data_IF_204928733949
#
_entry.id   IF_204928733949
#
_cell.length_a   1.000
_cell.length_b   1.000
_cell.length_c   1.000
_cell.angle_alpha   90.00
_cell.angle_beta   90.00
_cell.angle_gamma   90.00
#
_symmetry.space_group_name_H-M   'P 1'
#
loop_
_entity.id
_entity.type
_entity.pdbx_description
1 polymer ?
#
# COMPACT_ATOMS: atom_id res chain seq x y z
N UNK A 1 6.60 -2.77 2.40
CA UNK A 1 6.02 -2.53 3.64
C UNK A 1 6.00 -0.80 3.95
N UNK A 2 5.65 -0.09 4.71
CA UNK A 2 5.31 0.88 5.18
C UNK A 2 4.58 0.95 6.44
N UNK A 3 5.46 1.93 7.04
CA UNK A 3 4.99 2.75 8.77
C UNK A 3 4.49 4.49 7.89
N UNK A 4 3.30 4.61 8.61
CA UNK A 4 2.85 6.02 8.70
C UNK A 4 3.08 6.48 10.05
N UNK A 5 3.82 7.87 10.10
CA UNK A 5 4.21 8.17 10.84
C UNK A 5 3.46 9.70 11.48
N UNK A 6 2.84 9.92 12.35
CA UNK A 6 2.25 11.09 12.33
C UNK A 6 2.31 11.93 13.73
N UNK A 7 3.18 13.28 13.69
CA UNK A 7 3.49 14.10 14.59
C UNK A 7 2.15 15.38 14.67
N UNK A 8 2.08 15.52 15.64
CA UNK A 8 1.04 16.32 15.75
C UNK A 8 1.19 17.33 16.51
N UNK A 9 0.87 18.66 16.68
CA UNK A 9 1.23 19.69 17.33
C UNK A 9 0.35 21.02 16.82
N UNK A 10 0.84 22.06 17.77
CA UNK A 10 0.16 23.70 17.01
C UNK A 10 1.28 24.68 16.62
N UNK A 11 0.42 25.29 15.46
CA UNK A 11 1.28 26.23 14.93
C UNK A 11 1.14 27.50 16.14
N UNK A 12 2.07 27.71 16.75
CA UNK A 12 2.53 28.46 17.52
C UNK A 12 2.52 30.22 17.04
N UNK A 13 3.90 29.82 15.88
CA UNK A 13 4.62 31.52 15.68
C UNK A 13 5.21 30.99 13.65
N UNK A 14 5.37 32.02 13.26
CA UNK A 14 6.31 31.78 12.05
C UNK A 14 7.75 31.90 12.45
N UNK A 15 8.47 31.07 12.03
CA UNK A 15 10.09 31.14 12.24
C UNK A 15 10.59 32.57 12.07
N UNK A 16 11.56 32.78 12.57
CA UNK A 16 12.57 33.91 12.22
C UNK A 16 13.48 33.66 11.02
N UNK A 17 14.12 32.29 10.83
CA UNK A 17 14.63 32.07 10.19
C UNK A 17 14.27 31.76 8.27
N UNK A 18 13.24 31.10 8.20
CA UNK A 18 12.19 31.59 7.14
C UNK A 18 10.46 31.23 7.26
N UNK A 19 10.31 31.61 6.16
CA UNK A 19 8.40 32.23 6.49
C UNK A 19 7.74 30.63 6.60
N UNK A 20 8.35 29.57 7.60
CA UNK A 20 7.60 28.76 7.83
C UNK A 20 7.07 28.40 9.10
N UNK A 21 5.74 27.58 9.22
CA UNK A 21 5.34 27.77 10.73
C UNK A 21 6.37 26.59 11.91
N UNK A 22 6.68 27.03 12.79
CA UNK A 22 6.87 26.61 14.25
C UNK A 22 5.79 25.96 14.90
N UNK A 23 5.83 24.42 15.04
CA UNK A 23 5.00 23.02 14.93
C UNK A 23 5.58 22.72 16.64
N UNK A 24 4.85 23.39 17.72
CA UNK A 24 5.28 22.75 19.20
C UNK A 24 4.08 21.61 19.16
N UNK A 25 5.42 20.13 19.16
CA UNK A 25 4.78 18.87 18.99
C UNK A 25 4.01 18.43 20.62
N UNK A 26 2.75 18.06 20.23
CA UNK A 26 2.41 17.60 21.36
C UNK A 26 1.64 16.01 21.53
N UNK A 27 1.86 15.48 20.12
CA UNK A 27 1.70 13.91 19.75
C UNK A 27 2.32 13.19 18.91
N UNK A 28 2.39 11.87 18.77
CA UNK A 28 3.41 11.85 18.32
C UNK A 28 2.68 10.31 18.23
N UNK A 29 2.14 9.55 17.09
CA UNK A 29 1.82 7.63 16.48
C UNK A 29 2.48 7.33 15.62
N UNK A 30 2.28 5.55 15.06
CA UNK A 30 3.20 5.18 14.31
C UNK A 30 1.87 4.34 13.79
N UNK A 31 1.65 3.36 12.34
CA UNK A 31 0.16 3.21 12.14
C UNK A 31 0.76 2.26 11.03
N UNK A 32 0.30 1.10 10.63
CA UNK A 32 0.48 0.46 9.37
C UNK A 32 0.14 1.30 8.46
N UNK A 33 1.02 1.37 6.96
CA UNK A 33 0.70 1.94 6.24
C UNK A 33 0.96 1.34 4.87
N UNK A 34 0.49 1.85 3.91
CA UNK A 34 0.52 0.88 2.61
C UNK A 34 -0.50 -0.35 2.71
N UNK A 35 0.05 -1.55 2.20
CA UNK A 35 -0.09 -2.68 2.43
C UNK A 35 -0.52 -3.78 3.93
N UNK A 36 0.26 -3.01 4.36
CA UNK A 36 0.12 -3.05 6.19
C UNK A 36 -1.05 -2.76 6.82
N UNK A 37 -1.91 -1.68 6.45
CA UNK A 37 -3.06 -0.60 6.33
C UNK A 37 -4.32 -1.82 5.79
N UNK A 38 -3.36 -2.42 4.92
CA UNK A 38 -4.92 -2.99 4.05
C UNK A 38 -4.75 -4.46 4.69
N UNK A 39 -3.88 -5.28 5.48
CA UNK A 39 -4.11 -6.04 6.47
C UNK A 39 -4.52 -6.11 7.59
N UNK A 40 -4.49 -4.75 8.62
CA UNK A 40 -4.84 -4.37 9.56
C UNK A 40 -6.55 -4.25 9.15
N UNK A 41 -6.87 -3.55 8.09
CA UNK A 41 -8.73 -3.33 7.75
C UNK A 41 -8.71 -4.75 7.47
N UNK A 42 -8.46 -6.04 7.12
CA UNK A 42 -8.88 -6.70 6.65
C UNK A 42 -8.96 -7.92 7.40
N UNK A 43 -8.14 -7.67 9.14
CA UNK A 43 -8.14 -8.33 9.89
C UNK A 43 -9.51 -7.73 11.04
N UNK A 44 -9.76 -6.18 10.94
CA UNK A 44 -10.54 -5.99 11.85
C UNK A 44 -11.97 -5.89 11.17
N UNK A 45 -12.13 -6.86 9.84
CA UNK A 45 -13.10 -7.28 9.51
C UNK A 45 -13.11 -8.98 9.87
N UNK A 46 -12.43 -9.58 10.18
CA UNK A 46 -12.98 -10.28 11.41
C UNK A 46 -12.14 -11.76 9.97
N UNK A 47 -10.94 -11.26 9.16
CA UNK A 47 -10.18 -12.37 8.35
C UNK A 47 -9.15 -12.65 9.12
N UNK A 48 -8.37 -13.85 9.27
CA UNK A 48 -7.24 -14.28 9.04
C UNK A 48 -6.47 -13.88 7.95
N UNK A 49 -5.33 -13.45 8.34
CA UNK A 49 -4.33 -12.78 7.50
C UNK A 49 -2.71 -12.69 7.86
N UNK A 50 -2.47 -12.97 6.95
CA UNK A 50 -0.55 -13.27 6.87
C UNK A 50 -0.43 -11.84 6.00
N UNK A 51 0.81 -11.34 6.12
CA UNK A 51 1.39 -10.00 5.12
C UNK A 51 2.78 -10.68 4.95
N UNK A 52 2.78 -10.53 3.89
CA UNK A 52 3.81 -11.01 2.43
C UNK A 52 4.46 -9.66 2.32
N UNK A 53 5.65 -9.25 2.28
CA UNK A 53 6.84 -8.11 1.50
C UNK A 53 7.89 -7.43 2.19
N UNK A 54 8.57 -6.71 1.95
CA UNK A 54 10.07 -6.17 2.26
C UNK A 54 9.31 -5.06 3.62
N UNK A 55 10.69 -5.28 4.72
CA UNK A 55 10.90 -4.63 5.82
C UNK A 55 12.76 -4.32 5.54
N UNK A 56 13.05 -3.05 6.45
CA UNK A 56 14.33 -3.13 6.68
C UNK A 56 14.78 -4.20 8.02
N UNK A 57 15.89 -3.95 8.25
CA UNK A 57 16.62 -4.31 8.89
C UNK A 57 17.12 -2.95 10.23
N UNK A 58 15.81 -2.76 10.57
CA UNK A 58 15.56 -1.62 11.24
C UNK A 58 14.32 -1.34 12.75
N UNK A 59 14.33 0.00 13.85
CA UNK A 59 13.24 0.27 14.70
C UNK A 59 11.86 0.02 13.52
N UNK A 60 11.47 0.57 12.56
CA UNK A 60 11.04 0.45 11.71
C UNK A 60 10.07 -0.75 11.82
N UNK A 61 10.96 -1.42 11.06
CA UNK A 61 10.15 -3.28 10.93
C UNK A 61 9.95 -3.22 11.85
N UNK A 62 10.48 -3.55 13.23
CA UNK A 62 10.81 -3.94 14.77
C UNK A 62 8.84 -3.34 15.25
N UNK A 63 8.79 -1.93 15.01
CA UNK A 63 7.51 -1.51 15.36
C UNK A 63 6.41 -1.78 14.25
N UNK A 64 6.86 -1.86 13.19
CA UNK A 64 5.60 -2.32 12.21
C UNK A 64 4.92 -4.13 12.65
N UNK A 65 6.14 -4.53 12.97
CA UNK A 65 5.81 -6.29 13.03
C UNK A 65 5.30 -6.05 14.50
N UNK A 66 5.48 -5.43 15.49
CA UNK A 66 4.46 -5.57 16.66
C UNK A 66 3.38 -4.94 17.10
N UNK A 67 3.07 -3.86 15.69
CA UNK A 67 1.71 -3.06 15.13
C UNK A 67 0.98 -3.94 15.08
N UNK A 68 1.54 -5.01 13.96
CA UNK A 68 0.67 -5.77 13.44
C UNK A 68 0.35 -7.56 14.13
N UNK A 69 1.39 -7.77 14.97
CA UNK A 69 1.26 -8.84 15.66
C UNK A 69 0.24 -8.36 17.16
N UNK A 70 0.10 -7.34 17.57
CA UNK A 70 -1.11 -7.05 18.39
C UNK A 70 -2.02 -7.17 17.90
N UNK A 71 -2.39 -6.70 16.66
CA UNK A 71 -3.72 -6.97 15.78
C UNK A 71 -4.02 -8.47 15.88
N UNK A 72 -3.19 -9.50 16.09
CA UNK A 72 -3.70 -10.70 15.24
C UNK A 72 -3.34 -10.77 13.80
N UNK A 73 -2.39 -10.13 12.57
CA UNK A 73 -2.28 -10.32 11.95
C UNK A 73 -0.21 -11.66 11.56
N UNK A 74 -0.78 -12.14 10.69
CA UNK A 74 0.77 -13.22 10.98
C UNK A 74 1.83 -12.08 10.15
N UNK A 75 3.15 -12.11 10.86
CA UNK A 75 4.15 -11.08 10.19
C UNK A 75 5.50 -12.04 9.75
N UNK A 76 5.38 -13.72 9.63
CA UNK A 76 6.59 -14.31 8.84
C UNK A 76 6.83 -14.04 7.66
N UNK A 77 5.85 -13.36 7.02
CA UNK A 77 5.89 -13.12 5.52
C UNK A 77 6.50 -12.19 5.16
N UNK A 78 7.05 -10.99 6.75
CA UNK A 78 7.89 -9.90 6.03
C UNK A 78 9.36 -10.08 6.21
N UNK A 79 9.79 -10.22 5.19
CA UNK A 79 11.57 -10.52 4.79
C UNK A 79 12.00 -9.12 4.81
N UNK A 80 13.51 -9.52 5.66
CA UNK A 80 14.23 -8.60 6.11
C UNK A 80 15.26 -7.94 5.02
N UNK A 81 15.20 -6.98 4.08
CA UNK A 81 16.14 -6.38 3.14
C UNK A 81 16.98 -5.16 3.61
N UNK A 82 18.61 -5.70 4.33
CA UNK A 82 19.70 -5.02 4.76
C UNK A 82 19.77 -3.77 4.40
N UNK A 83 19.77 -3.81 2.73
CA UNK A 83 20.32 -2.33 2.23
C UNK A 83 19.34 -1.21 1.88
N UNK A 84 17.98 -1.41 2.39
CA UNK A 84 16.57 -1.04 2.29
C UNK A 84 16.17 -0.42 3.98
N UNK A 85 15.66 0.62 3.97
CA UNK A 85 15.42 1.13 5.23
C UNK A 85 13.80 0.54 4.84
N UNK A 86 13.13 0.28 6.60
CA UNK A 86 11.99 0.44 6.14
C UNK A 86 11.33 1.75 5.43
N UNK A 87 9.84 1.67 4.89
CA UNK A 87 9.39 2.75 4.17
C UNK A 87 8.68 3.37 4.81
N UNK A 88 9.04 4.95 5.45
CA UNK A 88 7.85 5.57 6.47
C UNK A 88 7.42 6.99 5.68
N UNK A 89 6.47 7.12 5.58
CA UNK A 89 5.55 7.99 5.56
C UNK A 89 5.22 9.59 6.42
N UNK A 90 5.86 10.33 6.88
CA UNK A 90 5.78 11.53 8.03
C UNK A 90 4.78 11.79 7.47
N UNK A 91 3.82 12.58 8.61
CA UNK A 91 2.84 13.44 8.44
C UNK A 91 3.17 14.45 9.71
N UNK A 92 2.90 15.59 9.48
CA UNK A 92 3.09 16.64 9.86
C UNK A 92 1.84 17.57 10.36
N UNK A 93 1.04 17.25 11.73
CA UNK A 93 0.09 17.55 11.84
C UNK A 93 0.13 19.15 12.37
N UNK A 94 -0.76 20.72 12.00
CA UNK A 94 -0.64 21.63 12.87
C UNK A 94 -2.49 22.25 13.36
N UNK A 95 -2.63 21.95 14.73
CA UNK A 95 -4.15 22.57 14.93
C UNK A 95 -3.90 23.57 15.69
N UNK A 96 -4.81 24.59 16.08
CA UNK A 96 -4.75 25.95 16.37
C UNK A 96 -6.05 24.82 17.87
N UNK A 97 -5.88 26.50 18.82
CA UNK A 97 -6.53 26.23 19.89
C UNK A 97 -7.53 26.27 20.26
N UNK A 98 -8.61 26.25 19.19
CA UNK A 98 -9.90 25.74 19.06
C UNK A 98 -9.93 24.50 18.04
N UNK A 99 -10.63 23.59 19.27
CA UNK A 99 -11.84 22.48 18.52
C UNK A 99 -10.83 21.61 17.39
N UNK A 100 -10.31 20.24 17.74
CA UNK A 100 -10.37 19.31 16.80
C UNK A 100 -9.67 19.39 14.75
N UNK A 101 -9.43 20.29 14.48
CA UNK A 101 -9.36 20.79 13.03
C UNK A 101 -7.37 20.40 12.63
N UNK A 102 -7.39 19.64 12.66
CA UNK A 102 -5.54 19.78 12.29
C UNK A 102 -5.89 19.45 10.88
N UNK A 103 -4.86 20.63 10.37
CA UNK A 103 -4.45 20.14 9.05
C UNK A 103 -3.00 19.75 8.89
N UNK A 104 -2.64 18.96 8.08
CA UNK A 104 -1.31 18.54 7.84
C UNK A 104 -0.59 19.36 6.64
N UNK A 105 0.28 19.76 7.31
CA UNK A 105 1.03 21.05 6.84
C UNK A 105 2.77 20.34 6.18
N UNK A 106 2.62 19.43 6.00
CA UNK A 106 3.98 18.89 5.89
C UNK A 106 4.04 17.21 5.65
N UNK A 107 4.52 16.81 4.96
CA UNK A 107 4.68 15.21 4.50
C UNK A 107 5.88 14.82 3.78
N UNK A 108 6.44 13.81 4.57
CA UNK A 108 7.85 13.87 4.25
C UNK A 108 8.03 11.77 3.83
N UNK A 109 8.56 11.98 2.93
CA UNK A 109 8.40 10.29 2.43
C UNK A 109 9.96 9.72 2.63
N UNK A 110 9.96 9.09 3.37
CA UNK A 110 10.90 8.27 3.16
C UNK A 110 10.81 6.78 2.47
N UNK A 111 11.11 6.56 1.24
CA UNK A 111 10.74 5.60 0.14
C UNK A 111 11.96 4.88 -0.60
N UNK A 112 12.08 3.87 -0.41
CA UNK A 112 13.31 2.96 -1.13
C UNK A 112 12.56 2.78 -2.52
N UNK A 113 13.18 3.05 -3.63
CA UNK A 113 12.81 2.38 -5.21
C UNK A 113 13.70 1.72 -5.82
N UNK A 114 14.87 1.40 -4.70
CA UNK A 114 15.33 0.42 -5.39
C UNK A 114 15.58 -0.56 -5.76
N UNK A 115 16.45 -1.38 -6.52
CA UNK A 115 15.74 -2.55 -6.91
C UNK A 115 16.16 -3.56 -5.59
N UNK A 116 15.00 -4.67 -5.60
CA UNK A 116 15.31 -5.45 -4.75
C UNK A 116 16.40 -6.30 -4.64
N UNK A 117 16.72 -7.35 -3.67
CA UNK A 117 18.17 -8.18 -3.88
C UNK A 117 17.52 -9.37 -4.26
N UNK A 118 18.01 -9.74 -5.18
CA UNK A 118 17.08 -11.53 -5.61
C UNK A 118 17.11 -12.15 -4.27
N UNK A 119 18.08 -12.50 -3.16
CA UNK A 119 18.13 -12.83 -2.07
C UNK A 119 16.63 -12.25 -1.50
N UNK A 120 16.42 -11.73 -0.86
CA UNK A 120 15.33 -11.50 -0.63
C UNK A 120 13.82 -11.18 -1.39
N UNK A 121 13.90 -11.33 -2.53
CA UNK A 121 13.14 -11.23 -3.82
C UNK A 121 12.53 -13.36 -4.20
N UNK A 122 13.69 -13.80 -3.96
CA UNK A 122 13.63 -15.60 -3.49
C UNK A 122 13.15 -16.06 -2.31
N UNK A 123 13.07 -15.68 -1.18
CA UNK A 123 12.90 -15.81 0.66
C UNK A 123 11.41 -15.50 0.03
N UNK A 124 10.88 -14.01 -0.24
CA UNK A 124 9.74 -13.84 -0.56
C UNK A 124 8.67 -14.84 -1.36
N UNK A 125 8.96 -14.90 -2.06
CA UNK A 125 8.44 -15.95 -3.36
C UNK A 125 8.49 -17.24 -2.32
N UNK A 126 9.33 -18.02 -1.84
CA UNK A 126 9.47 -19.00 -1.20
C UNK A 126 8.37 -19.18 -0.01
N UNK A 127 7.96 -18.10 0.27
CA UNK A 127 6.98 -17.67 1.73
C UNK A 127 5.61 -17.83 1.08
N UNK A 128 5.57 -17.36 -0.18
CA UNK A 128 4.20 -17.15 -0.97
C UNK A 128 3.76 -18.32 -1.57
N UNK A 129 4.82 -19.46 -1.75
CA UNK A 129 4.60 -20.39 -2.18
C UNK A 129 4.10 -21.44 -1.55
N UNK A 130 4.84 -21.31 -0.23
CA UNK A 130 4.10 -22.23 1.29
C UNK A 130 3.00 -21.70 1.44
N UNK A 131 2.48 -19.74 1.73
CA UNK A 131 1.48 -19.43 2.15
C UNK A 131 0.47 -19.52 1.75
N UNK A 132 0.25 -19.44 -0.09
CA UNK A 132 -0.50 -19.18 -0.47
C UNK A 132 -1.85 -20.70 -0.62
N UNK A 133 -1.33 -21.72 -0.27
CA UNK A 133 -2.66 -22.67 -0.52
C UNK A 133 -3.19 -22.74 0.80
N UNK A 134 -2.68 -22.04 1.75
CA UNK A 134 -3.42 -22.14 2.98
C UNK A 134 -4.21 -20.97 3.01
N UNK A 135 -4.39 -20.28 2.48
CA UNK A 135 -4.97 -19.05 2.43
C UNK A 135 -6.38 -18.98 1.04
N UNK A 136 -7.53 -18.54 1.51
CA UNK A 136 -8.72 -18.34 0.50
C UNK A 136 -8.24 -16.94 -0.70
N UNK A 137 -8.20 -16.26 -0.38
CA UNK A 137 -7.46 -15.34 -1.47
C UNK A 137 -6.24 -14.58 -1.20
N UNK A 138 -5.74 -13.96 -2.14
CA UNK A 138 -4.46 -13.01 -2.00
C UNK A 138 -4.86 -11.61 -2.48
N UNK A 139 -4.82 -10.62 -1.17
CA UNK A 139 -4.79 -9.05 -2.00
C UNK A 139 -3.01 -8.34 -2.38
N UNK A 140 -3.04 -7.82 -3.54
CA UNK A 140 -1.80 -7.59 -3.69
C UNK A 140 -1.83 -5.58 -3.50
N UNK A 141 -1.44 -5.36 -3.20
CA UNK A 141 -1.34 -3.98 -2.64
C UNK A 141 0.28 -3.05 -3.24
N UNK A 142 0.17 -2.62 -4.48
CA UNK A 142 1.32 -2.18 -5.04
C UNK A 142 1.13 -0.76 -5.32
N UNK A 143 2.66 -0.51 -4.24
CA UNK A 143 2.64 1.31 -4.20
C UNK A 143 4.25 1.58 -5.14
N UNK A 144 4.57 0.88 -6.30
CA UNK A 144 5.80 1.01 -7.35
C UNK A 144 7.13 1.08 -6.37
N UNK A 145 6.91 -0.10 -5.37
CA UNK A 145 8.69 0.24 -4.58
C UNK A 145 9.54 -0.68 -5.22
N UNK A 146 9.27 -1.33 -6.18
CA UNK A 146 10.01 -2.67 -6.51
C UNK A 146 9.66 -3.55 -5.72
N UNK A 147 8.52 -4.21 -5.16
CA UNK A 147 8.26 -5.50 -4.46
C UNK A 147 7.59 -6.33 -5.19
N UNK A 148 6.88 -5.28 -5.66
CA UNK A 148 5.38 -6.50 -6.56
C UNK A 148 6.02 -6.35 -7.76
N UNK A 149 7.19 -7.08 -8.61
CA UNK A 149 7.61 -6.91 -9.71
C UNK A 149 7.83 -7.92 -10.54
N UNK A 150 8.33 -8.21 -11.49
CA UNK A 150 7.63 -9.55 -12.57
C UNK A 150 7.82 -10.86 -11.89
N UNK A 151 9.25 -10.90 -11.20
CA UNK A 151 9.37 -12.57 -10.90
C UNK A 151 8.08 -12.88 -9.88
N UNK A 152 7.65 -11.71 -8.70
CA UNK A 152 6.79 -12.70 -8.05
C UNK A 152 6.07 -12.13 -8.63
N UNK A 153 5.18 -11.59 -9.56
CA UNK A 153 3.93 -11.38 -9.83
C UNK A 153 3.98 -13.24 -10.64
N UNK A 154 5.09 -13.49 -11.66
CA UNK A 154 5.09 -15.11 -12.56
C UNK A 154 5.11 -16.09 -11.54
N UNK A 155 5.26 -16.09 -10.14
CA UNK A 155 5.43 -16.91 -9.12
C UNK A 155 4.14 -17.17 -8.64
N UNK A 156 3.68 -16.00 -8.39
CA UNK A 156 2.21 -15.41 -7.73
C UNK A 156 1.27 -16.09 -7.91
N UNK A 157 0.63 -15.30 -9.64
CA UNK A 157 -0.37 -15.61 -10.05
C UNK A 157 -0.75 -16.93 -10.24
N UNK A 158 0.55 -17.41 -11.46
CA UNK A 158 -0.53 -18.70 -11.75
C UNK A 158 -0.50 -20.01 -10.32
N UNK A 159 0.37 -19.66 -9.30
CA UNK A 159 0.26 -20.53 -8.05
C UNK A 159 -1.24 -20.15 -7.65
N UNK A 160 -1.81 -19.11 -7.22
CA UNK A 160 -2.74 -18.91 -6.81
C UNK A 160 -4.00 -19.38 -8.21
N UNK A 161 -4.05 -19.23 -8.85
CA UNK A 161 -5.18 -19.97 -10.41
C UNK A 161 -4.93 -21.43 -10.05
N UNK A 162 -3.70 -22.18 -9.91
CA UNK A 162 -3.69 -24.02 -9.67
C UNK A 162 -4.54 -24.19 -7.96
N UNK A 163 -4.10 -22.97 -7.00
CA UNK A 163 -4.92 -23.04 -5.67
C UNK A 163 -6.73 -22.97 -6.11
N UNK A 164 -7.03 -22.12 -7.17
CA UNK A 164 -8.71 -21.73 -6.64
C UNK A 164 -8.70 -20.61 -5.74
N UNK A 165 -7.75 -19.82 -5.57
CA UNK A 165 -7.79 -18.61 -5.08
C UNK A 165 -8.02 -17.20 -5.19
N UNK A 166 -8.90 -16.78 -4.90
CA UNK A 166 -8.86 -15.20 -5.07
C UNK A 166 -7.87 -14.48 -5.05
N UNK A 167 -7.91 -13.72 -6.38
CA UNK A 167 -7.04 -12.46 -6.70
C UNK A 167 -7.59 -11.07 -6.29
N UNK A 168 -7.37 -10.10 -5.34
CA UNK A 168 -7.53 -8.89 -5.56
C UNK A 168 -6.19 -8.26 -5.97
N UNK A 169 -6.39 -6.62 -6.53
CA UNK A 169 -5.01 -6.01 -6.94
C UNK A 169 -5.65 -4.70 -6.60
N UNK A 170 -4.55 -3.75 -6.10
CA UNK A 170 -4.75 -2.57 -5.51
C UNK A 170 -3.14 -1.71 -6.62
N UNK A 171 -3.23 -0.93 -7.52
CA UNK A 171 -1.77 -0.77 -8.05
C UNK A 171 -2.03 1.00 -8.41
N UNK A 172 -0.77 1.75 -7.78
CA UNK A 172 -0.73 2.97 -8.50
C UNK A 172 -0.14 3.28 -9.58
N UNK A 173 -0.36 2.16 -11.08
CA UNK A 173 -0.29 1.98 -12.14
C UNK A 173 0.26 0.81 -12.75
N UNK A 174 0.33 0.96 -13.97
CA UNK A 174 1.02 -0.63 -14.85
C UNK A 174 -0.28 -1.69 -14.50
N UNK A 175 -1.29 -1.03 -15.03
CA UNK A 175 -2.86 -2.36 -14.48
C UNK A 175 -2.97 -3.10 -15.19
N UNK A 176 -2.23 -3.55 -16.35
CA UNK A 176 -1.50 -4.25 -17.22
C UNK A 176 -1.05 -5.30 -16.86
N UNK A 177 0.01 -5.08 -15.52
CA UNK A 177 0.69 -6.30 -14.93
C UNK A 177 0.26 -7.24 -13.97
N UNK A 178 -1.42 -6.91 -13.66
CA UNK A 178 -2.31 -7.67 -13.23
C UNK A 178 -3.42 -8.57 -13.78
N UNK A 179 -2.77 -8.63 -14.97
CA UNK A 179 -3.91 -9.30 -15.87
C UNK A 179 -4.49 -10.88 -15.41
N UNK A 180 -5.56 -10.95 -15.49
CA UNK A 180 -5.69 -12.50 -15.18
C UNK A 180 -6.48 -12.40 -13.45
N UNK A 181 -6.35 -11.24 -12.54
CA UNK A 181 -6.74 -11.46 -11.43
C UNK A 181 -8.18 -11.44 -11.76
N UNK A 182 -8.97 -11.12 -9.98
CA UNK A 182 -10.73 -11.39 -9.79
C UNK A 182 -10.85 -10.26 -9.71
N UNK A 183 -10.51 -9.32 -9.16
CA UNK A 183 -10.86 -7.98 -9.16
C UNK A 183 -9.28 -7.20 -9.15
N UNK A 184 -9.78 -6.18 -9.88
CA UNK A 184 -8.72 -4.61 -9.67
C UNK A 184 -9.79 -3.53 -8.87
N UNK A 185 -9.01 -2.67 -8.24
CA UNK A 185 -9.36 -1.17 -7.81
C UNK A 185 -8.38 0.05 -8.42
N UNK A 186 -8.68 0.82 -9.46
CA UNK A 186 -7.71 1.39 -9.94
C UNK A 186 -8.25 2.41 -9.50
N UNK A 187 -7.93 3.68 -9.43
CA UNK A 187 -8.50 5.24 -8.86
C UNK A 187 -8.93 5.51 -10.77
N UNK A 188 -9.59 6.37 -10.66
CA UNK A 188 -10.05 7.36 -12.41
C UNK A 188 -8.29 7.75 -13.00
N UNK A 189 -7.37 8.29 -12.53
CA UNK A 189 -6.16 8.57 -12.92
C UNK A 189 -5.44 7.24 -13.63
N UNK A 190 -5.60 6.13 -12.73
CA UNK A 190 -4.91 5.33 -12.80
C UNK A 190 -5.60 4.28 -13.81
N UNK A 191 -7.28 4.76 -13.92
CA UNK A 191 -7.54 3.76 -15.45
C UNK A 191 -7.45 4.59 -16.63
N UNK A 192 -7.35 5.88 -16.20
CA UNK A 192 -7.35 6.81 -18.01
C UNK A 192 -6.03 6.45 -17.78
N UNK A 193 -4.95 6.55 -17.43
CA UNK A 193 -3.27 6.51 -17.82
C UNK A 193 -3.17 5.06 -18.31
N UNK A 194 -3.88 3.94 -18.17
CA UNK A 194 -4.03 2.64 -18.63
C UNK A 194 -4.75 3.04 -20.48
N UNK A 195 -6.16 3.37 -20.12
CA UNK A 195 -6.21 3.64 -21.32
C UNK A 195 -5.87 4.78 -22.54
N UNK A 196 -4.93 5.21 -21.36
CA UNK A 196 -4.52 6.42 -22.95
C UNK A 196 -5.40 7.54 -22.87
N UNK A 197 -6.49 7.94 -22.30
CA UNK A 197 -7.77 8.87 -22.93
C UNK A 197 -8.11 9.30 -21.78
N UNK A 198 -8.97 10.56 -21.19
CA UNK A 198 -9.90 10.72 -20.13
C UNK A 198 -11.19 9.76 -19.85
N UNK A 199 -11.50 10.06 -18.90
CA UNK A 199 -12.72 9.63 -18.53
C UNK A 199 -13.93 10.26 -17.40
N UNK A 200 -14.04 11.96 -17.86
CA UNK A 200 -14.86 12.63 -17.79
C UNK A 200 -16.03 12.88 -17.55
N UNK A 201 -17.10 11.82 -18.42
CA UNK A 201 -18.20 11.99 -18.48
C UNK A 201 -18.30 10.57 -17.81
N UNK A 202 -20.14 10.61 -16.89
CA UNK A 202 -20.36 9.04 -16.39
C UNK A 202 -20.24 8.09 -17.68
N UNK A 203 -21.20 8.32 -18.57
CA UNK A 203 -20.73 7.41 -19.66
C UNK A 203 -19.08 6.76 -20.21
N UNK A 204 -18.70 7.31 -20.31
CA UNK A 204 -16.93 7.75 -20.47
C UNK A 204 -16.03 6.41 -19.56
N UNK A 205 -16.71 6.42 -18.27
CA UNK A 205 -16.30 6.01 -17.01
C UNK A 205 -16.49 4.44 -17.23
N UNK A 206 -18.03 4.15 -17.53
CA UNK A 206 -19.05 2.93 -17.79
C UNK A 206 -17.88 2.08 -18.76
N UNK A 207 -18.07 2.69 -20.12
CA UNK A 207 -17.39 2.67 -21.11
C UNK A 207 -15.85 1.67 -21.15
N UNK A 208 -15.28 3.00 -20.49
CA UNK A 208 -13.96 2.74 -20.09
C UNK A 208 -13.43 1.35 -19.53
N UNK A 209 -14.58 1.47 -18.14
CA UNK A 209 -14.46 0.02 -17.11
C UNK A 209 -14.65 -0.59 -17.83
N UNK A 210 -15.49 -1.23 -18.84
CA UNK A 210 -15.87 -2.54 -19.83
C UNK A 210 -14.84 -2.40 -20.68
N UNK A 211 -13.77 -1.48 -20.99
CA UNK A 211 -12.75 -1.66 -21.92
C UNK A 211 -11.44 -2.05 -21.23
N UNK A 212 -11.40 -1.89 -19.75
CA UNK A 212 -10.55 -2.36 -19.15
C UNK A 212 -10.35 -3.78 -18.54
N UNK A 213 -11.89 -3.88 -18.45
CA UNK A 213 -12.30 -5.44 -18.00
C UNK A 213 -12.18 -6.50 -18.94
N UNK A 214 -11.85 -6.00 -20.23
CA UNK A 214 -11.85 -6.88 -21.66
C UNK A 214 -10.32 -7.23 -21.43
N UNK A 215 -9.83 -6.17 -21.64
CA UNK A 215 -8.54 -5.46 -21.60
C UNK A 215 -7.12 -6.82 -20.88
N UNK A 216 -7.87 -6.24 -19.79
CA UNK A 216 -6.84 -6.93 -18.61
C UNK A 216 -7.03 -8.33 -17.84
N UNK A 217 -8.56 -8.87 -18.65
CA UNK A 217 -9.16 -10.47 -18.36
C UNK A 217 -9.77 -10.03 -16.88
N UNK A 218 -10.08 -9.13 -16.11
CA UNK A 218 -10.48 -9.48 -14.37
C UNK A 218 -11.77 -9.55 -15.00
N UNK A 219 -12.35 -10.39 -13.95
CA UNK A 219 -13.77 -10.60 -13.58
C UNK A 219 -14.57 -8.98 -13.11
N UNK A 220 -14.03 -8.90 -11.92
CA UNK A 220 -14.30 -7.43 -11.31
C UNK A 220 -13.31 -6.64 -11.48
N UNK A 221 -13.87 -5.03 -11.65
CA UNK A 221 -13.24 -3.60 -11.62
C UNK A 221 -14.33 -2.35 -11.17
N UNK A 222 -13.45 -1.70 -9.54
CA UNK A 222 -14.23 -0.64 -8.95
C UNK A 222 -12.94 0.45 -9.61
N UNK A 223 -13.26 1.46 -10.30
CA UNK A 223 -12.81 2.65 -10.47
C UNK A 223 -13.40 3.62 -9.22
N UNK A 224 -12.67 3.65 -8.23
CA UNK A 224 -12.72 4.81 -7.30
C UNK A 224 -12.64 6.39 -7.98
N UNK A 225 -13.40 7.50 -7.55
CA UNK A 225 -13.72 8.94 -8.20
C UNK A 225 -13.18 9.87 -7.31
N UNK A 226 -12.58 9.10 -5.76
CA UNK A 226 -12.89 10.49 -5.18
C UNK A 226 -13.25 11.24 -4.77
N UNK A 227 -12.85 12.43 -3.70
CA UNK A 227 -14.38 12.91 -3.34
C UNK A 227 -14.74 13.79 -3.96
N UNK A 228 -15.99 13.63 -4.38
CA UNK A 228 -16.72 14.49 -5.48
C UNK A 228 -17.20 15.72 -4.92
#
# INVERSE_FOLDING_TARGET
MTVDEHRIGSATRISREAPVPVIEQSGHMYLPGAAANLAFNVRALGADVSVAGLVGDDDMAARLRAMLDSAGVHTAGLIAEPARPTSVKLRVWAGGDRQHQHQQVARIDMVNRDPVSEVSQQELILYLEGAVPEYDGVLISDYESGVVDAPVLESLLPLAARHGKFVGADSHGQLHRFRGVDALTPNQPEAEAELGRSLQEPGELLDGGAELLRELDCRRLLITLGAM
#
